data_IF_837492324559
#
_entry.id   IF_837492324559
#
_cell.length_a   1.000
_cell.length_b   1.000
_cell.length_c   1.000
_cell.angle_alpha   90.00
_cell.angle_beta   90.00
_cell.angle_gamma   90.00
#
_symmetry.space_group_name_H-M   'P 1'
#
loop_
_entity.id
_entity.type
_entity.pdbx_description
1 polymer ?
#
# COMPACT_ATOMS: atom_id res chain seq x y z
N UNK A 1 -3.80 29.47 6.52
CA UNK A 1 -3.96 28.72 6.65
C UNK A 1 -3.63 27.24 5.34
N UNK A 2 -2.99 28.14 4.54
CA UNK A 2 -2.80 27.87 2.79
C UNK A 2 -1.41 26.37 3.15
N UNK A 3 -0.38 26.87 4.13
CA UNK A 3 0.38 26.14 4.69
C UNK A 3 0.29 24.77 5.02
N UNK A 4 -0.78 24.72 6.15
CA UNK A 4 -1.48 23.35 6.86
C UNK A 4 -1.92 22.60 5.94
N UNK A 5 -2.42 23.18 4.70
CA UNK A 5 -3.00 22.46 3.86
C UNK A 5 -2.40 22.06 2.81
N UNK A 6 -1.22 22.90 2.27
CA UNK A 6 -0.42 22.06 1.51
C UNK A 6 0.63 20.94 2.55
N UNK A 7 1.04 21.07 3.56
CA UNK A 7 2.02 19.90 4.15
C UNK A 7 0.63 18.90 4.25
N UNK A 8 -0.15 18.83 4.27
CA UNK A 8 -1.26 17.94 4.70
C UNK A 8 -1.51 17.11 2.94
N UNK A 9 -1.69 17.76 1.81
CA UNK A 9 -1.56 17.11 0.49
C UNK A 9 0.00 16.52 0.12
N UNK A 10 0.58 17.23 0.91
CA UNK A 10 2.15 16.91 0.46
C UNK A 10 2.53 15.31 1.30
N UNK A 11 2.06 15.37 2.56
CA UNK A 11 1.56 14.17 3.79
C UNK A 11 1.39 12.94 3.12
N UNK A 12 -0.04 13.42 2.68
CA UNK A 12 -1.18 12.43 2.08
C UNK A 12 -0.54 11.87 0.76
N UNK A 13 -0.04 12.64 -0.43
CA UNK A 13 0.94 11.94 -1.26
C UNK A 13 2.21 10.94 -1.32
N UNK A 14 2.94 12.12 0.21
CA UNK A 14 4.14 10.93 0.17
C UNK A 14 3.75 9.62 0.70
N UNK A 15 2.05 9.17 1.51
CA UNK A 15 1.92 8.01 2.21
C UNK A 15 1.20 7.13 1.58
N UNK A 16 0.91 7.42 0.11
CA UNK A 16 0.07 6.88 -1.38
C UNK A 16 1.60 6.68 -1.79
N UNK A 17 2.63 6.95 -2.21
CA UNK A 17 3.43 6.78 -2.98
C UNK A 17 4.03 5.78 -1.98
N UNK A 18 4.57 5.80 -0.99
CA UNK A 18 4.75 5.09 -0.38
C UNK A 18 3.90 3.86 0.39
N UNK A 19 3.16 3.73 0.39
CA UNK A 19 2.26 2.69 0.18
C UNK A 19 2.28 1.78 -1.34
N UNK A 20 2.06 2.11 -2.14
CA UNK A 20 2.27 1.63 -3.90
C UNK A 20 4.36 1.31 -3.70
N UNK A 21 5.07 1.98 -3.28
CA UNK A 21 6.34 0.98 -3.28
C UNK A 21 6.49 0.25 -2.14
N UNK A 22 5.65 0.32 -0.92
CA UNK A 22 5.96 -0.66 -0.33
C UNK A 22 5.25 -2.23 -0.24
N UNK A 23 4.36 -1.87 -1.38
CA UNK A 23 3.79 -2.63 -1.98
C UNK A 23 3.90 -3.74 -3.31
N UNK A 24 4.87 -2.92 -4.14
CA UNK A 24 6.10 -3.46 -4.93
C UNK A 24 7.27 -4.35 -4.76
N UNK A 25 7.58 -3.92 -3.45
CA UNK A 25 8.66 -3.69 -3.26
C UNK A 25 8.54 -5.19 -1.87
N UNK A 26 7.67 -4.88 -1.17
CA UNK A 26 7.26 -6.66 -0.92
C UNK A 26 7.32 -7.80 -1.03
N UNK A 27 8.38 -8.29 -0.99
CA UNK A 27 9.28 -9.78 -0.97
C UNK A 27 7.61 -10.72 -1.01
N UNK A 28 7.62 -11.61 -1.79
CA UNK A 28 6.33 -12.79 -2.11
C UNK A 28 6.66 -13.03 -0.90
N UNK A 29 8.13 -14.04 -0.95
CA UNK A 29 8.90 -14.87 0.07
C UNK A 29 8.64 -14.69 1.20
N UNK A 30 8.76 -13.52 1.66
CA UNK A 30 8.89 -13.47 3.11
C UNK A 30 7.44 -13.19 3.59
N UNK A 31 6.18 -12.90 3.21
CA UNK A 31 5.12 -13.07 3.00
C UNK A 31 4.19 -14.24 3.19
N UNK A 32 5.19 -15.16 2.42
CA UNK A 32 4.98 -16.29 2.21
C UNK A 32 4.92 -16.69 3.63
N UNK A 33 6.24 -17.08 3.77
CA UNK A 33 6.93 -17.69 4.94
C UNK A 33 6.13 -17.01 6.18
N UNK A 34 5.78 -15.86 6.13
CA UNK A 34 4.66 -15.47 7.25
C UNK A 34 3.39 -15.74 7.52
N UNK A 35 3.03 -15.64 6.73
CA UNK A 35 1.50 -16.70 6.20
C UNK A 35 1.63 -17.91 6.97
N UNK A 36 2.88 -18.94 6.43
CA UNK A 36 2.91 -20.16 6.75
C UNK A 36 3.27 -20.27 8.09
N UNK A 37 3.65 -19.24 8.50
CA UNK A 37 4.26 -19.37 9.89
C UNK A 37 2.55 -18.78 11.10
N UNK A 38 1.32 -18.67 10.29
CA UNK A 38 0.17 -18.57 11.05
C UNK A 38 -0.03 -16.90 11.04
N UNK A 39 0.73 -16.15 10.68
CA UNK A 39 0.05 -15.06 10.65
C UNK A 39 -1.04 -14.21 9.54
N UNK A 40 -2.21 -14.12 9.90
CA UNK A 40 -3.39 -13.92 9.34
C UNK A 40 -3.31 -12.64 8.54
N UNK A 41 -2.26 -11.28 9.00
CA UNK A 41 -2.07 -10.40 8.50
C UNK A 41 -1.07 -10.45 7.42
N UNK A 42 0.34 -11.56 7.87
CA UNK A 42 1.02 -11.84 6.17
C UNK A 42 -0.17 -12.54 5.50
N UNK A 43 -1.16 -13.41 5.71
CA UNK A 43 -1.76 -13.95 4.68
C UNK A 43 -2.68 -13.36 3.58
N UNK A 44 -3.31 -11.97 4.70
CA UNK A 44 -4.14 -11.05 3.82
C UNK A 44 -3.01 -9.84 3.19
N UNK A 45 -2.60 -9.86 3.79
CA UNK A 45 -0.83 -8.76 2.86
C UNK A 45 -0.09 -9.99 1.45
N UNK A 46 -0.48 -10.72 1.77
CA UNK A 46 -0.46 -12.12 0.80
C UNK A 46 -0.97 -12.32 -0.53
N UNK A 47 -2.47 -11.93 -0.09
CA UNK A 47 -3.63 -11.66 -1.17
C UNK A 47 -3.41 -10.48 -1.79
N UNK A 48 -3.26 -9.22 -1.12
CA UNK A 48 -2.99 -8.50 -1.34
C UNK A 48 -1.61 -7.80 -2.49
N UNK A 49 -0.89 -9.01 -2.37
CA UNK A 49 0.51 -9.10 -3.14
C UNK A 49 -0.01 -9.79 -4.83
N UNK A 50 -0.79 -10.61 -4.29
CA UNK A 50 -1.35 -11.74 -5.69
C UNK A 50 -2.38 -10.56 -6.42
N UNK A 51 -2.76 -9.82 -6.37
CA UNK A 51 -3.95 -8.64 -6.60
C UNK A 51 -3.67 -6.98 -6.07
N UNK A 52 -2.21 -7.21 -6.81
CA UNK A 52 -2.03 -5.48 -6.73
C UNK A 52 -2.52 -4.50 -7.43
N UNK A 53 -2.69 -5.01 -8.30
CA UNK A 53 -3.84 -4.03 -9.33
C UNK A 53 -4.78 -3.43 -8.55
N UNK A 54 -5.55 -4.33 -7.89
CA UNK A 54 -6.90 -3.77 -7.31
C UNK A 54 -6.86 -2.77 -6.20
N UNK A 55 -5.48 -3.04 -5.39
CA UNK A 55 -5.13 -2.08 -4.28
C UNK A 55 -4.67 -0.51 -5.57
N UNK A 56 -3.71 -0.91 -6.45
CA UNK A 56 -3.18 0.39 -6.96
C UNK A 56 -4.07 1.27 -7.53
N UNK A 57 -5.32 0.24 -8.51
CA UNK A 57 -6.33 0.98 -9.04
C UNK A 57 -7.34 2.07 -7.95
N UNK A 58 -7.43 1.39 -6.64
CA UNK A 58 -8.30 2.06 -5.76
C UNK A 58 -7.36 3.16 -5.19
N UNK A 59 -6.40 3.23 -4.85
CA UNK A 59 -5.23 4.45 -4.75
C UNK A 59 -5.50 5.40 -6.02
N UNK A 60 -5.40 4.76 -7.34
CA UNK A 60 -5.38 5.84 -8.65
C UNK A 60 -6.46 6.22 -8.47
N UNK A 61 -7.93 5.63 -8.34
CA UNK A 61 -8.92 6.19 -8.38
C UNK A 61 -9.37 7.69 -7.51
N UNK A 62 -8.60 7.36 -6.78
CA UNK A 62 -8.50 8.46 -5.37
C UNK A 62 -8.02 9.40 -5.44
N UNK A 63 -7.00 9.46 -6.52
CA UNK A 63 -6.02 10.48 -6.79
C UNK A 63 -6.64 10.92 -8.01
N UNK A 64 -7.31 10.59 -8.56
CA UNK A 64 -7.51 10.89 -10.27
C UNK A 64 -8.89 11.24 -10.34
N UNK A 65 -9.94 11.04 -9.60
CA UNK A 65 -11.34 11.85 -9.37
C UNK A 65 -12.03 12.52 -9.00
#
# INVERSE_FOLDING_TARGET
MEILLLAALIVLNGVFAMSEIALVMARRARLARLADAGSATAAAAMKLHDEPTRFLSTIQVGITS
#
